data_IF_639871819559
#
_entry.id   IF_639871819559
#
_cell.length_a   1.000
_cell.length_b   1.000
_cell.length_c   1.000
_cell.angle_alpha   90.00
_cell.angle_beta   90.00
_cell.angle_gamma   90.00
#
_symmetry.space_group_name_H-M   'P 1'
#
loop_
_entity.id
_entity.type
_entity.pdbx_description
1 polymer ?
#
# COMPACT_ATOMS: atom_id res chain seq x y z
N UNK A 1 -41.52 6.64 -40.71
CA UNK A 1 -39.97 5.88 -41.26
C UNK A 1 -39.81 4.74 -41.82
N UNK A 2 -39.29 4.82 -43.11
CA UNK A 2 -38.67 3.82 -43.68
C UNK A 2 -37.95 2.90 -43.24
N UNK A 3 -38.02 1.37 -43.32
CA UNK A 3 -37.33 0.34 -42.97
C UNK A 3 -35.67 0.51 -42.89
N UNK A 4 -35.00 1.57 -43.96
CA UNK A 4 -34.23 2.25 -43.21
C UNK A 4 -33.43 2.79 -41.97
N UNK A 5 -34.37 3.31 -41.65
CA UNK A 5 -34.40 4.10 -40.13
C UNK A 5 -34.93 2.86 -38.80
N UNK A 6 -35.51 2.21 -39.07
CA UNK A 6 -35.43 1.05 -37.94
C UNK A 6 -34.42 0.30 -38.08
N UNK A 7 -33.64 -0.12 -39.27
CA UNK A 7 -32.57 -0.94 -39.27
C UNK A 7 -30.64 -0.19 -38.70
N UNK A 8 -30.75 1.28 -39.09
CA UNK A 8 -30.10 2.13 -38.02
C UNK A 8 -30.32 2.04 -36.83
N UNK A 9 -31.71 1.97 -36.53
CA UNK A 9 -31.46 2.18 -34.48
C UNK A 9 -31.03 1.11 -34.00
N UNK A 10 -31.16 -0.37 -34.89
CA UNK A 10 -31.35 -1.86 -34.28
C UNK A 10 -29.77 -1.87 -34.32
N UNK A 11 -28.99 -1.23 -35.09
CA UNK A 11 -27.52 -1.49 -35.46
C UNK A 11 -26.90 -0.71 -34.27
N UNK A 12 -27.32 0.59 -34.34
CA UNK A 12 -26.33 1.70 -33.25
C UNK A 12 -27.25 0.69 -31.94
N UNK A 13 -28.22 0.30 -31.04
CA UNK A 13 -28.29 -0.09 -30.06
C UNK A 13 -27.29 -1.67 -30.19
N UNK A 14 -27.21 -2.11 -30.99
CA UNK A 14 -25.98 -3.19 -31.00
C UNK A 14 -24.64 -3.08 -30.40
N UNK A 15 -24.01 -1.98 -30.99
CA UNK A 15 -23.21 -1.43 -30.85
C UNK A 15 -23.03 -1.01 -29.58
N UNK A 16 -24.07 -0.11 -29.13
CA UNK A 16 -23.85 0.22 -27.45
C UNK A 16 -23.80 -0.91 -26.50
N UNK A 17 -24.95 -1.95 -26.80
CA UNK A 17 -24.64 -3.18 -26.09
C UNK A 17 -23.73 -4.20 -26.26
N UNK A 18 -23.13 -3.94 -27.46
CA UNK A 18 -21.92 -5.23 -27.14
C UNK A 18 -20.69 -4.58 -25.93
N UNK A 19 -20.31 -3.77 -25.66
CA UNK A 19 -19.85 -3.54 -24.86
C UNK A 19 -20.22 -3.99 -23.18
N UNK A 20 -21.08 -3.85 -23.06
CA UNK A 20 -21.79 -4.04 -21.93
C UNK A 20 -22.40 -5.67 -21.60
N UNK A 21 -22.48 -6.64 -22.74
CA UNK A 21 -22.75 -7.61 -22.92
C UNK A 21 -22.07 -9.01 -23.01
N UNK A 22 -20.24 -8.26 -23.84
CA UNK A 22 -19.06 -8.79 -23.83
C UNK A 22 -18.44 -7.69 -23.10
N UNK A 23 -18.38 -8.29 -21.47
CA UNK A 23 -17.92 -7.67 -20.62
C UNK A 23 -16.14 -7.60 -20.61
N UNK A 24 -16.05 -6.67 -21.83
CA UNK A 24 -14.61 -6.35 -22.36
C UNK A 24 -13.72 -6.50 -20.91
N UNK A 25 -13.06 -7.14 -20.26
CA UNK A 25 -12.09 -6.84 -19.19
C UNK A 25 -11.14 -5.60 -19.42
N UNK A 26 -11.50 -4.45 -18.51
CA UNK A 26 -11.43 -3.24 -17.99
C UNK A 26 -10.95 -3.84 -16.89
N UNK A 27 -10.07 -5.11 -16.21
CA UNK A 27 -9.38 -5.38 -15.47
C UNK A 27 -8.20 -5.96 -15.86
N UNK A 28 -7.67 -6.13 -16.74
CA UNK A 28 -6.60 -6.79 -17.30
C UNK A 28 -5.52 -5.69 -18.09
N UNK A 29 -6.35 -4.35 -18.38
CA UNK A 29 -5.31 -2.93 -18.18
C UNK A 29 -3.97 -3.12 -17.14
N UNK A 30 -2.80 -2.46 -18.03
CA UNK A 30 -1.50 -3.00 -17.18
C UNK A 30 -1.78 -1.40 -15.90
N UNK A 31 -1.77 -0.69 -15.87
CA UNK A 31 -2.49 0.53 -14.89
C UNK A 31 -3.87 -0.02 -14.19
N UNK A 32 -4.33 -0.76 -14.48
CA UNK A 32 -4.99 -1.40 -13.84
C UNK A 32 -4.66 -2.22 -12.59
N UNK A 33 -3.90 -3.16 -13.19
CA UNK A 33 -3.06 -4.14 -12.11
C UNK A 33 -2.45 -3.11 -11.18
N UNK A 34 -1.30 -2.30 -11.69
CA UNK A 34 -0.35 -1.51 -11.22
C UNK A 34 -0.94 -0.63 -10.05
N UNK A 35 -1.79 0.02 -10.24
CA UNK A 35 -3.03 0.77 -9.38
C UNK A 35 -3.38 -0.20 -8.20
N UNK A 36 -4.13 -1.34 -8.67
CA UNK A 36 -4.61 -2.23 -7.58
C UNK A 36 -3.70 -2.85 -6.89
N UNK A 37 -2.29 -2.65 -6.96
CA UNK A 37 -0.82 -3.53 -6.24
C UNK A 37 -0.66 -1.97 -5.51
N UNK A 38 -0.46 -0.88 -5.82
CA UNK A 38 0.20 0.23 -4.90
C UNK A 38 -1.10 0.79 -4.24
N UNK A 39 -2.19 0.21 -4.17
CA UNK A 39 -3.13 0.39 -3.89
C UNK A 39 -3.55 -0.68 -1.95
N UNK A 40 -2.71 -2.07 -2.36
CA UNK A 40 -2.56 -2.99 -1.52
C UNK A 40 -1.06 -2.65 -0.53
N UNK A 41 -0.19 -2.14 -1.51
CA UNK A 41 0.81 -1.92 -0.61
C UNK A 41 1.12 -1.05 0.13
N UNK A 42 0.41 0.16 -0.13
CA UNK A 42 0.32 1.35 0.27
C UNK A 42 -0.65 1.38 1.14
N UNK A 43 -0.59 1.22 2.48
CA UNK A 43 -2.15 1.20 3.66
C UNK A 43 -1.59 2.87 4.35
N UNK A 44 -3.25 3.40 4.23
CA UNK A 44 -3.87 4.91 5.25
C UNK A 44 -2.82 4.93 5.98
N UNK A 45 -1.87 6.20 6.07
CA UNK A 45 -1.03 6.45 6.71
C UNK A 45 -1.37 7.40 8.00
N UNK A 46 -1.33 7.62 8.95
CA UNK A 46 -1.21 9.03 10.12
C UNK A 46 -0.73 9.61 9.85
N UNK A 47 0.53 9.89 9.67
CA UNK A 47 1.45 11.04 9.27
C UNK A 47 2.55 10.47 7.92
N UNK A 48 3.12 11.70 7.19
CA UNK A 48 3.74 11.14 6.33
C UNK A 48 5.15 11.84 6.59
N UNK A 49 6.17 11.61 6.03
CA UNK A 49 7.34 12.55 6.49
C UNK A 49 8.32 12.16 5.04
N UNK A 50 8.43 13.63 3.97
CA UNK A 50 9.22 13.72 3.36
C UNK A 50 10.84 14.21 3.94
N UNK A 51 11.64 13.23 3.08
CA UNK A 51 13.18 13.26 2.97
C UNK A 51 13.84 13.73 2.53
N UNK A 52 15.01 14.43 2.20
CA UNK A 52 15.53 15.60 2.09
C UNK A 52 16.24 14.61 0.52
N UNK A 53 15.77 13.28 0.40
CA UNK A 53 16.10 12.52 -1.03
C UNK A 53 14.95 12.41 -1.91
N UNK A 54 13.83 13.26 -1.26
CA UNK A 54 12.53 12.56 -1.98
C UNK A 54 11.61 11.43 -1.42
N UNK A 55 12.30 10.57 -0.77
CA UNK A 55 11.47 9.52 -0.29
C UNK A 55 10.34 10.04 0.51
N UNK A 56 9.19 9.11 0.46
CA UNK A 56 7.92 9.72 1.43
C UNK A 56 8.15 8.70 2.24
N UNK A 57 7.72 9.05 3.55
CA UNK A 57 7.93 7.60 4.69
C UNK A 57 6.61 8.09 5.58
N UNK A 58 5.64 7.26 5.15
CA UNK A 58 4.37 6.57 5.74
C UNK A 58 4.14 6.20 6.58
N UNK A 59 4.03 6.63 8.41
CA UNK A 59 3.59 6.40 9.58
C UNK A 59 2.07 5.51 10.03
N UNK A 60 1.97 4.20 9.55
CA UNK A 60 0.93 3.03 9.92
C UNK A 60 0.93 2.78 10.39
N UNK A 61 -0.58 2.64 10.96
CA UNK A 61 -0.55 2.06 12.49
C UNK A 61 -0.07 0.45 12.28
N UNK A 62 0.84 -0.23 13.48
CA UNK A 62 1.29 -1.37 13.37
C UNK A 62 0.35 -2.12 13.16
N UNK A 63 -1.02 -2.62 13.16
CA UNK A 63 -2.23 -3.29 13.29
C UNK A 63 -2.29 -3.26 11.22
N UNK A 64 -1.82 -2.12 11.03
CA UNK A 64 -2.47 -1.95 9.47
C UNK A 64 -1.18 -2.30 8.60
N UNK A 65 -0.24 -3.28 8.35
CA UNK A 65 1.28 -3.24 8.24
C UNK A 65 0.69 -4.05 7.33
N UNK A 66 1.20 -4.11 6.02
CA UNK A 66 0.91 -4.62 5.08
C UNK A 66 1.54 -6.43 4.73
N UNK A 67 1.93 -6.79 6.06
CA UNK A 67 2.22 -8.10 5.74
C UNK A 67 1.24 -8.59 6.87
N UNK A 68 0.49 -8.17 7.42
CA UNK A 68 -1.36 -8.67 8.03
C UNK A 68 -2.36 -8.69 6.85
N UNK A 69 -2.11 -8.54 6.12
CA UNK A 69 -2.50 -8.89 4.66
C UNK A 69 -3.09 -10.55 4.14
N UNK A 70 -1.47 -11.07 4.56
CA UNK A 70 -1.23 -12.81 4.16
C UNK A 70 -1.94 -13.25 5.76
N UNK A 71 -2.84 -14.24 4.88
CA UNK A 71 -4.34 -15.33 5.22
C UNK A 71 -3.40 -15.68 6.91
N UNK A 72 -2.18 -16.19 6.86
CA UNK A 72 -1.73 -16.99 7.94
C UNK A 72 -1.37 -15.68 9.02
N UNK A 73 -1.28 -14.28 8.50
CA UNK A 73 -0.82 -13.23 9.86
C UNK A 73 -2.59 -13.04 10.12
N UNK A 74 -3.65 -13.23 9.58
CA UNK A 74 -4.75 -12.67 10.31
C UNK A 74 -4.92 -12.88 11.78
N UNK A 75 -5.48 -11.71 12.37
CA UNK A 75 -5.48 -11.88 14.01
C UNK A 75 -4.47 -11.90 14.93
N UNK A 76 -2.83 -12.62 14.43
CA UNK A 76 -1.58 -11.93 14.58
C UNK A 76 -2.02 -11.05 15.70
N UNK A 77 -1.55 -11.61 17.21
CA UNK A 77 -1.37 -11.17 18.57
C UNK A 77 0.21 -10.71 18.28
N UNK A 78 0.54 -9.11 17.80
CA UNK A 78 2.12 -8.44 18.17
C UNK A 78 2.29 -8.79 19.12
N UNK A 79 3.59 -9.40 19.36
CA UNK A 79 4.31 -9.25 20.23
C UNK A 79 5.60 -8.03 20.07
N UNK A 80 5.24 -7.20 21.31
CA UNK A 80 5.77 -5.97 22.30
C UNK A 80 6.83 -5.92 22.54
N UNK A 81 8.03 -5.73 22.44
CA UNK A 81 8.89 -5.48 23.55
C UNK A 81 8.36 -5.00 24.57
N UNK A 82 9.20 -6.37 25.57
CA UNK A 82 8.19 -6.51 27.41
C UNK A 82 9.34 -5.47 27.90
N UNK A 83 8.29 -4.86 28.60
CA UNK A 83 8.96 -3.31 29.71
C UNK A 83 9.94 -4.02 31.06
N UNK A 84 9.82 -4.93 31.33
CA UNK A 84 10.85 -5.72 31.94
C UNK A 84 11.54 -6.72 31.11
N UNK A 85 12.72 -6.82 31.28
CA UNK A 85 13.87 -7.66 30.52
C UNK A 85 14.50 -7.89 32.12
N UNK A 86 14.09 -9.19 32.87
CA UNK A 86 15.28 -9.66 33.77
C UNK A 86 16.55 -10.01 33.61
N UNK A 87 17.21 -9.73 34.97
CA UNK A 87 18.25 -9.40 35.16
C UNK A 87 19.11 -11.09 34.97
N UNK A 88 19.02 -11.33 34.07
CA UNK A 88 19.76 -12.94 34.19
C UNK A 88 21.27 -12.74 33.77
N UNK A 89 22.24 -12.90 34.30
CA UNK A 89 23.58 -12.32 34.26
C UNK A 89 24.32 -12.60 32.50
N UNK A 90 23.74 -11.81 31.58
CA UNK A 90 24.30 -11.42 30.08
C UNK A 90 24.36 -9.92 30.07
N UNK A 91 25.50 -10.04 29.60
CA UNK A 91 25.92 -8.51 29.59
C UNK A 91 26.04 -7.81 28.01
N UNK A 92 24.66 -7.18 28.41
CA UNK A 92 23.71 -6.80 27.79
C UNK A 92 24.04 -4.98 27.62
N UNK A 93 24.94 -4.97 27.14
CA UNK A 93 25.63 -3.24 26.63
C UNK A 93 24.47 -2.95 26.34
N UNK A 94 24.45 -1.48 27.28
CA UNK A 94 23.34 -0.50 26.49
C UNK A 94 24.00 -0.10 25.24
N UNK A 95 23.64 -0.50 23.88
CA UNK A 95 23.89 0.09 23.22
C UNK A 95 23.73 1.48 23.00
N UNK A 96 24.68 2.74 23.26
CA UNK A 96 24.58 3.81 22.41
C UNK A 96 23.89 3.95 21.28
N UNK A 97 23.27 5.50 21.64
CA UNK A 97 22.42 5.89 20.95
C UNK A 97 23.05 6.02 19.03
N UNK A 98 22.23 5.20 18.66
CA UNK A 98 22.95 5.04 17.58
C UNK A 98 22.93 6.07 16.48
N UNK A 99 23.63 6.65 15.76
CA UNK A 99 24.24 7.43 15.25
C UNK A 99 23.02 7.38 13.78
N UNK A 100 21.95 8.63 13.82
CA UNK A 100 21.33 8.87 12.35
C UNK A 100 21.94 8.09 11.63
N UNK A 101 21.19 6.78 11.11
CA UNK A 101 21.33 6.22 9.96
C UNK A 101 20.53 6.21 8.76
N UNK A 102 19.52 6.76 9.10
CA UNK A 102 19.05 7.07 7.96
C UNK A 102 18.35 8.36 7.63
N UNK A 103 18.56 9.08 6.73
CA UNK A 103 17.97 10.43 6.42
C UNK A 103 17.33 11.17 6.64
N UNK A 104 15.86 10.37 6.30
CA UNK A 104 14.20 10.86 6.72
C UNK A 104 14.23 11.08 7.95
N UNK A 105 15.06 10.36 9.01
CA UNK A 105 14.71 10.60 10.60
C UNK A 105 14.93 11.90 10.89
N UNK A 106 16.25 13.01 9.97
CA UNK A 106 16.25 14.60 10.26
C UNK A 106 14.88 15.10 10.28
N UNK A 107 13.70 14.81 9.63
CA UNK A 107 12.37 15.50 9.14
C UNK A 107 11.58 15.27 10.02
N UNK A 108 11.74 14.03 11.25
CA UNK A 108 10.69 13.79 12.32
C UNK A 108 10.98 12.27 12.03
N UNK A 109 10.04 11.81 13.44
CA UNK A 109 9.65 10.68 13.71
C UNK A 109 8.42 10.48 13.40
N UNK A 110 8.05 8.77 13.80
CA UNK A 110 6.65 8.38 13.63
C UNK A 110 5.80 8.20 14.71
N UNK A 111 5.08 8.21 15.39
CA UNK A 111 4.27 8.83 16.87
C UNK A 111 4.22 6.89 16.54
N UNK A 112 3.66 6.98 18.25
CA UNK A 112 4.00 5.95 18.95
C UNK A 112 2.67 4.62 18.26
N UNK A 113 2.69 3.38 18.30
CA UNK A 113 2.20 2.19 17.80
C UNK A 113 1.79 2.43 16.46
N UNK A 114 2.66 2.98 15.52
CA UNK A 114 2.65 3.30 14.23
C UNK A 114 4.08 2.64 13.29
N UNK A 115 4.65 2.38 12.76
CA UNK A 115 5.60 1.70 11.46
C UNK A 115 5.93 2.38 10.56
N UNK A 116 7.32 3.04 10.40
CA UNK A 116 7.62 4.14 9.38
C UNK A 116 8.18 3.09 8.21
N UNK A 117 7.03 3.09 7.04
CA UNK A 117 7.45 2.45 5.87
C UNK A 117 6.91 2.95 4.62
N UNK A 118 8.82 2.91 3.53
CA UNK A 118 9.00 3.82 2.29
C UNK A 118 7.65 3.55 1.69
N UNK A 119 7.05 4.57 1.13
CA UNK A 119 5.57 4.25 -0.13
C UNK A 119 6.41 3.68 -0.96
N UNK A 120 5.44 2.90 -1.75
CA UNK A 120 5.98 2.23 -3.14
C UNK A 120 5.18 3.07 -4.52
N UNK A 121 6.09 3.91 -5.45
CA UNK A 121 5.13 4.05 -6.37
C UNK A 121 5.50 3.33 -7.91
N UNK A 122 4.42 3.93 -8.24
CA UNK A 122 4.22 3.11 -9.91
C UNK A 122 5.53 2.47 -10.25
N UNK A 123 6.84 3.34 -10.49
CA UNK A 123 7.96 2.97 -10.92
C UNK A 123 8.21 1.58 -10.36
N UNK A 124 8.28 1.81 -9.02
CA UNK A 124 8.90 0.48 -7.98
C UNK A 124 7.92 -0.69 -8.48
N UNK A 125 6.71 -0.95 -9.49
CA UNK A 125 5.95 -1.91 -9.45
C UNK A 125 6.31 -2.83 -10.83
N UNK A 126 7.18 -1.42 -11.42
CA UNK A 126 7.49 -1.69 -12.80
C UNK A 126 9.08 -1.91 -13.26
N UNK A 127 9.65 -2.21 -12.34
CA UNK A 127 11.27 -2.84 -12.19
C UNK A 127 10.78 -4.45 -12.28
#
# INVERSE_FOLDING_TARGET
MGMAGFAVALTVITTIISPCVYGKEFSDHPDVKVQRRLKQLNKPALKSIKSEDGDIIDCVPITLQPAFDHPLLKNHTIQMRPSFIPKVNSTYTKKEPKAITQIWLKNGECPENTVAIRRTEKEDILR
#
